data_IF_171684531116
#
_entry.id   IF_171684531116
#
_cell.length_a   1.000
_cell.length_b   1.000
_cell.length_c   1.000
_cell.angle_alpha   90.00
_cell.angle_beta   90.00
_cell.angle_gamma   90.00
#
_symmetry.space_group_name_H-M   'P 1'
#
loop_
_entity.id
_entity.type
_entity.pdbx_description
1 polymer ?
#
# COMPACT_ATOMS: atom_id res chain seq x y z
N UNK A 1 5.65 -26.91 11.21
CA UNK A 1 6.92 -26.84 12.44
C UNK A 1 8.05 -25.43 12.11
N UNK A 2 7.18 -25.02 10.94
CA UNK A 2 8.67 -24.06 10.19
C UNK A 2 8.18 -22.80 10.85
N UNK A 3 7.04 -22.12 11.40
CA UNK A 3 6.75 -21.04 12.12
C UNK A 3 7.13 -20.75 13.03
N UNK A 4 8.23 -19.69 13.64
CA UNK A 4 8.59 -19.13 14.85
C UNK A 4 7.71 -19.23 16.13
N UNK A 5 8.43 -19.42 17.37
CA UNK A 5 7.39 -19.65 18.14
C UNK A 5 7.29 -18.33 18.74
N UNK A 6 6.42 -17.03 19.06
CA UNK A 6 6.46 -15.76 19.45
C UNK A 6 5.37 -15.25 20.18
N UNK A 7 4.89 -14.02 20.61
CA UNK A 7 3.98 -13.37 21.23
C UNK A 7 3.71 -12.19 20.89
N UNK A 8 4.58 -11.73 20.07
CA UNK A 8 3.71 -10.43 19.36
C UNK A 8 4.76 -10.40 17.95
N UNK A 9 4.71 -8.95 17.49
CA UNK A 9 6.10 -8.42 16.32
C UNK A 9 7.17 -8.27 16.72
N UNK A 10 7.51 -8.36 17.74
CA UNK A 10 8.98 -8.21 18.49
C UNK A 10 9.44 -9.49 18.14
N UNK A 11 9.20 -11.24 18.16
CA UNK A 11 9.58 -11.94 18.25
C UNK A 11 10.10 -12.43 16.53
N UNK A 12 9.85 -11.57 15.45
CA UNK A 12 9.34 -11.52 14.37
C UNK A 12 11.19 -11.65 13.93
N UNK A 13 10.85 -13.09 13.15
CA UNK A 13 12.62 -12.93 12.57
C UNK A 13 12.64 -13.08 11.16
N UNK A 14 13.84 -11.87 10.84
CA UNK A 14 14.15 -11.49 9.33
C UNK A 14 14.87 -12.47 8.72
N UNK A 15 14.23 -12.66 7.31
CA UNK A 15 14.88 -13.85 6.36
C UNK A 15 15.73 -13.19 6.01
N UNK A 16 15.52 -12.64 4.89
CA UNK A 16 15.75 -11.65 4.14
C UNK A 16 16.06 -10.59 3.90
N UNK A 17 16.83 -9.97 3.23
CA UNK A 17 17.07 -8.27 2.94
C UNK A 17 17.84 -8.36 1.48
N UNK A 18 17.00 -7.73 1.07
CA UNK A 18 17.31 -7.47 -0.70
C UNK A 18 17.52 -5.94 -0.88
N UNK A 19 18.94 -5.61 -1.57
CA UNK A 19 19.05 -4.18 -1.60
C UNK A 19 20.02 -3.65 0.27
N UNK A 20 20.37 -2.05 -0.52
CA UNK A 20 20.75 -1.38 0.61
C UNK A 20 19.89 -0.23 0.86
N UNK A 21 19.52 -0.37 2.15
CA UNK A 21 18.74 0.85 2.45
C UNK A 21 19.75 2.31 2.14
N UNK A 22 18.90 3.10 2.00
CA UNK A 22 18.88 4.33 1.81
C UNK A 22 19.88 5.07 2.92
N UNK A 23 20.71 6.12 2.93
CA UNK A 23 21.63 6.79 4.37
C UNK A 23 20.29 7.82 4.26
N UNK A 24 19.44 7.98 5.20
CA UNK A 24 18.29 8.91 5.65
C UNK A 24 18.94 9.51 6.90
N UNK A 25 19.13 10.79 6.61
CA UNK A 25 19.58 11.90 7.83
C UNK A 25 18.23 12.29 8.15
N UNK A 26 18.58 12.55 9.74
CA UNK A 26 17.35 13.20 10.33
C UNK A 26 16.22 14.22 9.79
N UNK A 27 16.62 15.09 8.62
CA UNK A 27 15.43 15.59 7.77
C UNK A 27 14.59 15.59 6.48
N UNK A 28 14.64 13.72 7.12
CA UNK A 28 14.13 13.55 5.44
C UNK A 28 12.16 13.40 5.67
N UNK A 29 11.71 14.23 5.00
CA UNK A 29 10.34 14.22 4.83
C UNK A 29 9.77 12.83 5.05
N UNK A 30 8.46 12.70 5.94
CA UNK A 30 7.70 11.99 5.64
C UNK A 30 7.00 12.07 4.53
N UNK A 31 6.55 10.63 3.95
CA UNK A 31 5.56 10.97 2.61
C UNK A 31 4.39 11.62 2.77
N UNK A 32 3.56 11.64 3.96
CA UNK A 32 2.33 12.90 3.85
C UNK A 32 2.77 14.28 3.87
N UNK A 33 4.13 14.82 4.31
CA UNK A 33 4.67 16.20 4.09
C UNK A 33 5.02 16.34 2.46
N UNK A 34 5.71 15.17 1.71
CA UNK A 34 5.92 15.53 1.10
C UNK A 34 4.60 15.78 -0.18
N UNK A 35 3.62 14.89 0.01
CA UNK A 35 2.34 14.93 -0.69
C UNK A 35 1.37 16.13 -0.57
N UNK A 36 1.17 16.34 0.60
CA UNK A 36 0.68 17.70 1.02
C UNK A 36 1.98 19.12 0.35
N UNK A 37 3.06 19.45 0.12
CA UNK A 37 3.55 20.33 -0.12
C UNK A 37 3.59 20.48 -1.59
N UNK A 38 3.59 19.33 -2.16
CA UNK A 38 2.93 19.08 -3.73
C UNK A 38 1.95 19.31 -3.92
N UNK A 39 1.03 19.67 -2.68
CA UNK A 39 -0.46 19.82 -3.19
C UNK A 39 -1.32 18.69 -3.82
N UNK A 40 -1.17 17.26 -3.90
CA UNK A 40 -1.28 16.12 -4.47
C UNK A 40 -1.80 15.29 -3.32
N UNK A 41 -1.65 15.34 -2.32
CA UNK A 41 -2.24 14.52 -1.19
C UNK A 41 -3.29 15.43 -0.48
N UNK A 42 -3.95 15.26 -0.17
CA UNK A 42 -5.14 16.03 -0.01
C UNK A 42 -6.36 15.10 1.23
N UNK A 43 -5.94 15.75 2.63
CA UNK A 43 -6.60 15.27 3.51
C UNK A 43 -7.69 15.91 3.89
N UNK A 44 -8.09 17.54 3.70
CA UNK A 44 -8.65 18.18 4.45
C UNK A 44 -9.89 17.76 3.53
N UNK A 45 -9.86 17.61 2.22
CA UNK A 45 -11.09 17.23 1.61
C UNK A 45 -11.52 16.11 1.80
N UNK A 46 -10.57 14.89 1.63
CA UNK A 46 -10.87 13.46 2.28
C UNK A 46 -11.68 13.22 3.55
N UNK A 47 -10.90 14.20 4.72
CA UNK A 47 -12.14 14.30 6.00
C UNK A 47 -13.55 14.55 5.75
N UNK A 48 -13.54 15.71 5.09
CA UNK A 48 -14.76 16.32 4.88
C UNK A 48 -15.88 14.96 4.28
N UNK A 49 -15.40 14.37 2.78
CA UNK A 49 -15.94 13.36 2.19
C UNK A 49 -15.97 12.23 2.60
N UNK A 50 -15.38 11.50 3.89
CA UNK A 50 -15.12 10.43 4.24
C UNK A 50 -14.71 10.17 5.93
N UNK A 51 -14.55 11.22 6.47
CA UNK A 51 -13.88 11.31 7.94
C UNK A 51 -12.36 10.86 7.72
N UNK A 52 -12.24 10.60 8.95
CA UNK A 52 -10.66 10.13 9.36
C UNK A 52 -10.00 8.94 8.36
N UNK A 53 -9.15 9.03 8.26
CA UNK A 53 -8.13 7.90 7.74
C UNK A 53 -8.49 7.62 5.87
N UNK A 54 -8.60 9.00 5.38
CA UNK A 54 -8.78 9.06 4.08
C UNK A 54 -8.13 9.97 3.48
N UNK A 55 -7.72 10.16 2.10
CA UNK A 55 -7.31 10.95 1.49
C UNK A 55 -7.50 11.32 -0.22
N UNK A 56 -7.07 12.44 -0.50
CA UNK A 56 -7.58 12.26 -1.99
C UNK A 56 -6.63 12.83 -2.76
N UNK A 57 -5.97 11.77 -3.62
CA UNK A 57 -4.95 11.83 -4.21
C UNK A 57 -4.95 13.05 -5.92
N UNK A 58 -4.19 13.90 -6.13
CA UNK A 58 -4.15 14.39 -7.47
C UNK A 58 -3.13 14.43 -8.06
N UNK A 59 -3.27 15.20 -9.05
CA UNK A 59 -1.76 14.96 -10.46
C UNK A 59 -1.11 14.00 -10.81
N UNK A 60 -0.08 14.16 -10.54
CA UNK A 60 1.28 13.40 -10.72
C UNK A 60 1.07 11.74 -9.95
N UNK A 61 0.65 12.20 -8.34
CA UNK A 61 0.67 11.29 -7.65
C UNK A 61 -0.47 10.52 -7.85
N UNK A 62 -1.72 10.99 -7.92
CA UNK A 62 -3.02 10.28 -8.20
C UNK A 62 -2.18 9.08 -9.84
N UNK A 63 -1.55 9.70 -10.89
CA UNK A 63 -1.00 9.09 -11.76
C UNK A 63 -0.30 7.85 -11.34
N UNK A 64 0.49 8.46 -10.70
CA UNK A 64 0.93 7.04 -9.95
C UNK A 64 0.89 6.10 -9.13
N UNK A 65 -0.28 6.30 -8.22
CA UNK A 65 -0.84 5.51 -7.74
C UNK A 65 -1.72 4.24 -8.97
N UNK A 66 -2.25 4.72 -9.83
CA UNK A 66 -2.98 4.17 -10.48
C UNK A 66 -1.57 3.22 -11.55
N UNK A 67 -0.51 3.90 -11.64
CA UNK A 67 1.06 3.35 -12.33
C UNK A 67 1.67 1.97 -12.28
N UNK A 68 1.41 1.75 -10.68
CA UNK A 68 2.00 1.11 -9.56
C UNK A 68 0.96 0.03 -9.71
N UNK A 69 -0.33 0.31 -9.29
CA UNK A 69 -1.41 -0.47 -9.56
C UNK A 69 -1.39 -1.52 -10.80
N UNK A 70 -1.30 -0.83 -12.31
CA UNK A 70 -1.16 -1.57 -13.71
C UNK A 70 0.29 -2.66 -13.22
N UNK A 71 1.38 -1.89 -13.29
CA UNK A 71 2.62 -2.86 -13.00
C UNK A 71 2.64 -3.84 -12.28
N UNK A 72 1.84 -3.98 -11.27
CA UNK A 72 1.69 -4.79 -10.77
C UNK A 72 0.79 -6.43 -10.89
N UNK A 73 -0.44 -6.02 -11.76
CA UNK A 73 -1.60 -6.61 -12.20
C UNK A 73 -0.18 -7.21 -13.84
N UNK A 74 0.09 -6.13 -14.38
CA UNK A 74 0.85 -6.76 -15.54
C UNK A 74 2.30 -7.83 -15.20
N UNK A 75 2.91 -7.44 -14.38
CA UNK A 75 3.42 -8.83 -13.76
C UNK A 75 3.34 -9.89 -13.00
N UNK A 76 2.19 -10.46 -12.89
CA UNK A 76 1.43 -11.15 -11.98
C UNK A 76 0.58 -11.56 -13.14
N UNK A 77 0.05 -11.54 -14.03
CA UNK A 77 -0.31 -11.84 -14.99
C UNK A 77 0.06 -12.23 -16.40
N UNK A 78 1.03 -11.62 -16.36
CA UNK A 78 2.54 -11.75 -17.96
C UNK A 78 3.39 -12.76 -17.51
N UNK A 79 4.06 -12.90 -16.40
CA UNK A 79 5.31 -13.62 -16.00
C UNK A 79 5.13 -14.27 -15.24
N UNK A 80 3.86 -14.33 -13.88
CA UNK A 80 3.65 -15.34 -12.68
C UNK A 80 2.52 -16.40 -13.28
N UNK A 81 2.05 -16.41 -14.38
CA UNK A 81 0.99 -16.97 -14.83
C UNK A 81 -0.20 -16.80 -14.19
N UNK A 82 -0.40 -15.83 -13.36
CA UNK A 82 -1.76 -15.62 -12.52
C UNK A 82 -3.53 -15.06 -13.37
N UNK A 83 -4.12 -15.41 -13.04
CA UNK A 83 -5.54 -15.36 -13.80
C UNK A 83 -5.67 -13.77 -13.32
N UNK A 84 -5.94 -12.76 -14.40
CA UNK A 84 -6.65 -11.66 -13.91
C UNK A 84 -8.40 -11.57 -13.27
N UNK A 85 -8.41 -11.29 -12.29
CA UNK A 85 -10.33 -11.36 -11.94
C UNK A 85 -10.32 -9.90 -11.18
N UNK A 86 -11.61 -9.70 -11.85
CA UNK A 86 -12.75 -8.63 -11.24
C UNK A 86 -13.32 -8.91 -10.33
N UNK A 87 -13.32 -9.23 -9.01
CA UNK A 87 -14.55 -9.54 -8.09
C UNK A 87 -15.59 -8.44 -7.81
N UNK A 88 -16.59 -8.76 -7.15
CA UNK A 88 -17.21 -8.02 -6.77
C UNK A 88 -16.95 -7.44 -5.20
N UNK A 89 -16.40 -5.82 -4.97
CA UNK A 89 -16.48 -5.25 -3.77
C UNK A 89 -16.98 -5.27 -2.56
N UNK A 90 -18.34 -5.54 -3.08
CA UNK A 90 -19.46 -5.57 -2.01
C UNK A 90 -19.78 -7.72 -1.83
N UNK A 91 -19.29 -8.41 -0.47
CA UNK A 91 -19.98 -9.31 -0.74
C UNK A 91 -20.84 -9.80 0.59
N UNK A 92 -21.18 -11.43 0.32
CA UNK A 92 -22.63 -11.19 1.40
C UNK A 92 -21.54 -11.44 2.50
N UNK A 93 -21.89 -12.02 3.63
CA UNK A 93 -21.42 -12.27 5.21
C UNK A 93 -20.62 -13.48 5.19
N UNK A 94 -21.54 -14.49 4.99
CA UNK A 94 -21.04 -16.15 4.60
C UNK A 94 -19.77 -15.79 4.10
N UNK A 95 -19.35 -14.84 2.91
CA UNK A 95 -18.11 -15.07 2.29
C UNK A 95 -17.26 -14.30 2.68
N UNK A 96 -17.06 -13.81 4.17
CA UNK A 96 -16.10 -13.56 5.27
C UNK A 96 -15.59 -14.48 6.13
N UNK A 97 -16.66 -15.32 6.31
CA UNK A 97 -16.64 -16.33 7.61
C UNK A 97 -16.28 -17.75 6.59
N UNK A 98 -15.01 -18.28 6.27
CA UNK A 98 -14.42 -19.84 6.04
C UNK A 98 -13.77 -20.57 6.77
#
# INVERSE_FOLDING_TARGET
>A
DDVPVGKDEHDNVVRHIVGKAPTRPNWVKEHFEIGEALGMMDFERAAKLSGSRFTVLKGGLARMERAIGQFMLDLHTTEHGYEEIIPPLMVKDDVLFG
#
